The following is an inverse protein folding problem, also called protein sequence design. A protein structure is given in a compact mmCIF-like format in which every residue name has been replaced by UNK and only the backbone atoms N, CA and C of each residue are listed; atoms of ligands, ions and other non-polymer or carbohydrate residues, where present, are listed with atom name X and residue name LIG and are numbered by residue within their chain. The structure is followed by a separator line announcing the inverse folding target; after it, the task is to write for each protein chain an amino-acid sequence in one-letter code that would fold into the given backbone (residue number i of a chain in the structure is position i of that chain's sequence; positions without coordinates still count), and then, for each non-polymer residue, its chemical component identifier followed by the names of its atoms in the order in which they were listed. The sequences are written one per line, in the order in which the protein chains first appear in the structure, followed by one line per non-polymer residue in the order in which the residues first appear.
data_IF_927137825076
#
_entry.id   IF_927137825076
#
_cell.length_a   1.000
_cell.length_b   1.000
_cell.length_c   1.000
_cell.angle_alpha   90.00
_cell.angle_beta   90.00
_cell.angle_gamma   90.00
#
_symmetry.space_group_name_H-M   'P 1'
#
loop_
_entity.id
_entity.type
_entity.pdbx_description
1 polymer ?
#
# COMPACT_ATOMS: atom_id res chain seq x y z
N UNK A 1 30.31 -6.36 -10.40
CA UNK A 1 29.70 -6.59 -8.58
C UNK A 1 28.44 -6.73 -8.50
N UNK A 2 28.32 -7.76 -8.03
CA UNK A 2 26.63 -7.94 -7.77
C UNK A 2 26.31 -6.58 -6.72
N UNK A 3 25.50 -5.77 -7.43
CA UNK A 3 24.71 -5.24 -6.39
C UNK A 3 23.99 -5.68 -4.98
N UNK A 4 24.15 -5.15 -3.68
CA UNK A 4 23.56 -5.57 -2.06
C UNK A 4 22.07 -4.75 -1.97
N UNK A 5 21.38 -4.71 -1.55
CA UNK A 5 19.84 -4.32 -1.48
C UNK A 5 19.71 -4.59 0.03
N UNK A 6 19.76 -3.93 0.78
CA UNK A 6 19.16 -3.66 2.19
C UNK A 6 17.59 -3.25 2.27
N UNK A 7 16.64 -4.13 2.13
CA UNK A 7 15.26 -3.46 2.51
C UNK A 7 15.13 -3.75 4.37
N UNK A 8 14.40 -2.53 4.75
CA UNK A 8 14.42 -2.60 6.08
C UNK A 8 12.83 -2.23 6.03
N UNK A 9 11.86 -3.60 6.70
CA UNK A 9 10.73 -3.28 6.64
C UNK A 9 9.99 -3.07 7.92
N UNK A 10 9.16 -2.32 7.80
CA UNK A 10 8.35 -2.20 9.06
C UNK A 10 7.21 -2.83 9.98
N UNK A 11 7.21 -4.13 8.66
CA UNK A 11 7.15 -5.75 9.49
C UNK A 11 7.26 -6.55 8.02
N UNK A 12 7.42 -7.99 8.74
CA UNK A 12 8.01 -8.97 7.59
C UNK A 12 6.91 -9.34 6.28
N UNK A 13 6.89 -9.21 5.22
CA UNK A 13 6.02 -9.22 4.17
C UNK A 13 5.18 -10.73 4.64
N UNK A 14 3.71 -9.93 4.26
CA UNK A 14 2.54 -11.13 4.24
C UNK A 14 1.99 -10.59 3.02
N UNK A 15 1.91 -11.28 1.68
CA UNK A 15 1.24 -10.95 0.75
C UNK A 15 0.08 -11.78 0.57
N UNK A 16 -0.11 -13.09 1.17
CA UNK A 16 -1.28 -13.54 1.94
C UNK A 16 -2.43 -12.75 2.22
N UNK A 17 -1.84 -11.90 3.33
CA UNK A 17 -2.74 -11.04 3.85
C UNK A 17 -3.16 -9.45 3.65
N UNK A 18 -2.01 -8.80 2.88
CA UNK A 18 -1.97 -7.34 2.94
C UNK A 18 -1.32 -6.79 1.28
N UNK A 19 -2.04 -5.88 1.25
CA UNK A 19 -1.66 -5.46 -0.21
C UNK A 19 -0.31 -4.93 -0.19
N UNK A 20 0.12 -4.06 0.81
CA UNK A 20 1.50 -3.64 1.28
C UNK A 20 2.36 -4.72 1.24
N UNK A 21 2.04 -6.44 2.06
CA UNK A 21 2.58 -7.68 1.60
C UNK A 21 3.06 -7.54 0.44
N UNK A 22 1.89 -8.04 -0.64
CA UNK A 22 2.03 -8.06 -1.88
C UNK A 22 2.99 -7.49 -2.92
N UNK A 23 3.43 -5.39 -2.39
CA UNK A 23 3.61 -4.97 -3.34
C UNK A 23 5.16 -4.95 -3.07
N UNK A 24 5.74 -5.61 -1.17
CA UNK A 24 6.79 -5.55 -1.23
C UNK A 24 7.38 -7.05 -1.54
N UNK A 25 6.78 -7.95 -1.95
CA UNK A 25 7.37 -9.09 -2.92
C UNK A 25 7.32 -8.59 -4.24
N UNK A 26 6.71 -7.91 -4.83
CA UNK A 26 6.73 -7.61 -6.26
C UNK A 26 8.25 -6.60 -6.38
N UNK A 27 8.47 -5.62 -5.00
CA UNK A 27 9.70 -5.43 -4.63
C UNK A 27 11.38 -5.77 -5.11
N UNK A 28 11.08 -6.73 -4.09
CA UNK A 28 11.56 -7.56 -3.89
C UNK A 28 11.85 -8.81 -5.68
N UNK A 29 10.97 -8.97 -6.00
CA UNK A 29 11.14 -9.69 -7.58
C UNK A 29 11.57 -8.88 -8.10
N UNK A 30 11.62 -7.82 -8.67
CA UNK A 30 12.08 -6.28 -9.03
C UNK A 30 13.68 -6.34 -8.94
N UNK A 31 13.84 -6.48 -7.67
CA UNK A 31 16.08 -6.45 -7.75
C UNK A 31 16.22 -7.68 -7.87
N UNK A 32 15.81 -8.84 -7.31
CA UNK A 32 16.17 -10.19 -7.81
C UNK A 32 16.83 -10.49 -9.32
N UNK A 33 15.55 -9.96 -10.15
CA UNK A 33 15.06 -9.95 -11.92
C UNK A 33 16.52 -9.24 -12.84
N UNK A 34 17.28 -8.24 -11.83
CA UNK A 34 18.51 -7.76 -11.74
C UNK A 34 19.50 -8.18 -11.22
N UNK A 35 19.78 -9.51 -10.46
CA UNK A 35 20.71 -10.33 -9.87
C UNK A 35 21.27 -9.06 -8.64
N UNK A 36 20.27 -8.21 -7.86
CA UNK A 36 20.61 -7.49 -6.62
C UNK A 36 20.59 -8.71 -5.81
N UNK A 37 21.82 -8.97 -4.80
CA UNK A 37 21.39 -9.86 -3.45
C UNK A 37 20.59 -8.90 -2.31
N UNK A 38 19.88 -9.39 -2.12
CA UNK A 38 18.85 -9.28 -1.13
C UNK A 38 19.37 -9.22 0.30
N UNK A 39 19.16 -8.25 1.59
CA UNK A 39 18.96 -9.01 3.03
C UNK A 39 17.96 -7.77 2.85
N UNK A 40 16.45 -8.49 3.62
CA UNK A 40 15.99 -7.85 4.26
C UNK A 40 15.79 -7.97 6.03
N UNK A 41 15.78 -6.81 6.35
CA UNK A 41 15.68 -6.79 7.93
C UNK A 41 14.14 -5.74 8.27
N UNK A 42 13.98 -6.43 9.78
CA UNK A 42 12.96 -5.83 10.43
C UNK A 42 13.04 -6.11 12.04
N UNK A 43 12.58 -4.78 12.61
CA UNK A 43 12.32 -4.50 13.93
C UNK A 43 11.43 -5.64 14.67
N UNK A 44 10.12 -5.25 13.58
CA UNK A 44 9.39 -6.53 13.97
C UNK A 44 9.08 -8.15 14.22
N UNK A 45 8.31 -8.32 15.59
CA UNK A 45 8.08 -10.16 15.17
C UNK A 45 7.50 -10.41 14.33
N UNK A 46 8.11 -11.79 13.85
CA UNK A 46 7.52 -12.92 12.53
C UNK A 46 5.79 -12.91 12.75
N UNK A 47 4.97 -12.45 12.52
CA UNK A 47 3.70 -12.50 12.48
C UNK A 47 3.22 -14.12 11.68
N UNK A 48 1.93 -14.72 11.91
CA UNK A 48 1.56 -15.81 11.68
C UNK A 48 1.49 -16.40 9.95
N UNK A 49 1.44 -14.94 9.61
CA UNK A 49 1.26 -14.95 8.13
C UNK A 49 2.15 -14.21 7.49
N UNK A 50 3.45 -14.29 8.10
CA UNK A 50 4.91 -13.58 7.50
C UNK A 50 5.41 -14.49 6.45
N UNK A 51 5.79 -14.30 5.50
CA UNK A 51 6.13 -15.10 3.96
C UNK A 51 7.04 -15.87 4.42
N UNK A 52 8.40 -16.86 4.56
CA UNK A 52 9.67 -17.53 4.39
C UNK A 52 10.17 -16.82 3.44
N UNK A 53 11.36 -15.91 3.61
CA UNK A 53 12.21 -15.44 2.51
C UNK A 53 13.45 -16.34 2.56
N UNK A 54 13.43 -17.28 3.33
CA UNK A 54 14.50 -18.14 2.63
C UNK A 54 14.31 -18.79 1.33
N UNK A 55 13.02 -18.85 1.11
CA UNK A 55 12.68 -19.61 -0.15
C UNK A 55 12.97 -18.84 -0.67
N UNK A 56 13.58 -17.66 -0.97
CA UNK A 56 14.40 -16.90 -2.20
C UNK A 56 15.40 -16.88 -2.11
N UNK A 57 16.51 -17.43 -1.38
CA UNK A 57 17.37 -16.79 -0.79
C UNK A 57 17.99 -15.82 -0.53
N UNK A 58 16.70 -15.04 0.50
CA UNK A 58 16.94 -13.91 0.81
C UNK A 58 17.31 -13.98 2.43
N UNK A 59 18.61 -13.06 2.95
CA UNK A 59 19.22 -13.42 4.37
C UNK A 59 18.02 -12.46 5.06
N UNK A 60 17.32 -13.08 6.49
CA UNK A 60 16.35 -12.52 7.23
C UNK A 60 17.46 -12.10 8.15
N UNK A 61 17.32 -10.73 8.84
CA UNK A 61 17.75 -10.27 9.75
C UNK A 61 16.86 -9.39 11.21
N UNK A 62 16.74 -10.07 12.23
CA UNK A 62 16.06 -9.32 13.15
C UNK A 62 17.18 -8.10 13.54
N UNK A 63 16.27 -7.18 13.49
CA UNK A 63 16.90 -5.37 14.12
C UNK A 63 16.57 -5.08 15.04
N UNK A 64 17.29 -4.42 15.97
CA UNK A 64 16.66 -3.89 17.14
C UNK A 64 16.34 -2.03 17.12
N UNK A 65 15.52 -1.64 17.94
CA UNK A 65 15.47 0.02 17.34
C UNK A 65 16.39 0.32 18.54
N UNK A 66 16.94 1.57 18.64
CA UNK A 66 17.79 1.84 19.51
C UNK A 66 18.90 1.50 19.86
N UNK A 67 19.08 0.23 19.02
CA UNK A 67 20.51 -0.44 19.64
C UNK A 67 21.77 0.32 18.43
N UNK A 68 22.95 0.16 18.90
CA UNK A 68 24.29 -0.05 18.09
C UNK A 68 24.42 -1.15 17.21
N UNK A 69 23.90 -2.48 18.02
CA UNK A 69 23.62 -3.82 16.91
C UNK A 69 23.70 -3.40 15.57
N UNK A 70 22.84 -2.06 15.03
CA UNK A 70 22.51 -2.01 14.17
C UNK A 70 23.38 -1.22 12.79
N UNK A 71 24.48 -0.02 13.79
CA UNK A 71 25.44 0.03 13.34
C UNK A 71 26.14 -0.68 12.92
N UNK A 72 26.85 -1.32 13.83
CA UNK A 72 27.94 -2.79 13.26
C UNK A 72 27.31 -3.97 12.22
N UNK A 73 26.01 -4.10 12.28
CA UNK A 73 25.66 -4.39 11.20
C UNK A 73 25.62 -3.84 9.85
N UNK A 74 25.81 -2.49 9.59
CA UNK A 74 25.72 -1.45 8.38
C UNK A 74 26.75 -1.61 7.75
N UNK A 75 27.45 -1.17 9.11
CA UNK A 75 29.38 -1.33 8.50
C UNK A 75 29.37 -2.60 7.86
N UNK A 76 29.23 -3.79 8.59
CA UNK A 76 29.65 -4.75 8.20
C UNK A 76 28.82 -5.50 6.45
N UNK A 77 27.90 -5.15 6.16
CA UNK A 77 26.97 -5.26 5.15
C UNK A 77 27.45 -4.58 3.86
N UNK A 78 27.51 -3.42 4.23
CA UNK A 78 28.16 -2.12 3.79
C UNK A 78 26.85 -1.97 2.30
N UNK A 79 25.60 -2.07 2.52
CA UNK A 79 24.65 -1.81 1.01
C UNK A 79 25.14 -0.81 -0.09
N UNK A 80 24.84 -1.50 -1.12
CA UNK A 80 24.63 -0.31 -2.21
C UNK A 80 23.05 0.57 -2.42
N UNK A 81 22.36 -0.19 -2.16
CA UNK A 81 20.81 0.28 -1.58
C UNK A 81 20.08 -0.25 -0.07
N UNK A 82 19.72 1.00 -0.05
CA UNK A 82 18.63 0.85 1.22
C UNK A 82 17.21 1.19 1.24
N UNK A 83 16.37 0.60 1.15
CA UNK A 83 15.20 0.44 1.07
C UNK A 83 14.52 1.11 2.17
N UNK A 84 13.81 2.08 2.72
CA UNK A 84 12.72 1.93 3.66
C UNK A 84 11.33 1.97 3.33
N UNK A 85 10.83 0.34 4.32
CA UNK A 85 9.01 0.36 4.17
C UNK A 85 8.91 1.50 5.54
N UNK A 86 8.10 2.51 4.52
CA UNK A 86 7.33 3.59 4.80
C UNK A 86 8.28 4.36 5.92
N UNK A 87 7.72 5.67 5.99
CA UNK A 87 8.41 6.68 6.65
C UNK A 87 8.88 6.62 8.31
N UNK A 88 7.66 5.97 8.36
CA UNK A 88 8.75 5.59 10.27
C UNK A 88 9.68 5.21 10.15
N UNK A 89 10.06 3.79 9.11
CA UNK A 89 10.91 2.91 9.48
C UNK A 89 12.33 3.80 9.17
N UNK A 90 12.22 4.71 7.94
CA UNK A 90 13.09 5.97 7.60
C UNK A 90 13.13 6.85 8.86
N UNK A 91 12.55 7.61 9.92
CA UNK A 91 12.90 7.89 10.62
C UNK A 91 13.63 7.28 11.79
N UNK A 92 13.39 5.95 12.05
CA UNK A 92 13.74 5.09 12.72
C UNK A 92 15.44 4.79 12.41
N UNK A 93 15.94 4.23 11.12
CA UNK A 93 17.18 3.98 11.04
C UNK A 93 17.36 5.04 9.73
N UNK A 94 17.15 5.81 9.25
CA UNK A 94 17.86 6.43 7.94
C UNK A 94 19.17 7.91 8.45
N UNK A 95 19.35 7.73 9.31
CA UNK A 95 20.09 8.55 10.25
C UNK A 95 21.34 7.83 10.57
N UNK A 96 20.73 6.42 10.83
CA UNK A 96 22.11 5.41 10.55
C UNK A 96 22.59 5.27 9.51
N UNK A 97 22.34 5.11 9.01
CA UNK A 97 22.01 4.69 7.49
C UNK A 97 22.90 6.17 6.79
N UNK A 98 22.93 6.81 6.78
CA UNK A 98 23.46 8.25 6.39
C UNK A 98 24.72 8.42 6.95
N UNK A 99 25.02 8.15 8.50
CA UNK A 99 26.07 7.87 9.24
C UNK A 99 26.76 6.58 8.58
N UNK A 100 26.84 5.61 8.75
CA UNK A 100 27.57 4.48 8.14
C UNK A 100 27.32 4.10 6.70
N UNK A 101 26.84 4.30 6.38
CA UNK A 101 26.68 3.71 4.63
C UNK A 101 26.26 5.32 3.62
N UNK A 102 27.28 6.52 4.38
CA UNK A 102 26.83 7.36 2.95
C UNK A 102 26.73 7.47 1.39
N UNK A 103 27.12 6.24 1.18
CA UNK A 103 27.45 6.09 -0.30
C UNK A 103 25.96 6.00 -0.78
N UNK A 104 25.61 4.60 -0.03
CA UNK A 104 24.12 4.40 -0.16
C UNK A 104 23.03 5.05 -0.56
N UNK A 105 22.80 4.38 -1.80
CA UNK A 105 21.08 5.12 -2.58
C UNK A 105 20.23 4.83 -1.24
N UNK A 106 19.36 5.81 -0.52
CA UNK A 106 18.31 5.65 -0.21
C UNK A 106 17.41 6.14 -0.82
N UNK A 107 16.38 5.11 -0.58
CA UNK A 107 15.02 4.62 -1.09
C UNK A 107 14.08 4.48 -0.18
N UNK A 108 12.83 5.34 -0.12
CA UNK A 108 11.57 5.60 0.22
C UNK A 108 10.48 4.52 -0.23
N UNK A 109 10.07 3.49 -0.17
CA UNK A 109 9.12 3.00 -0.29
C UNK A 109 7.33 3.53 0.42
N UNK A 110 6.87 4.16 0.12
CA UNK A 110 5.38 4.59 0.94
C UNK A 110 4.48 4.25 1.15
N UNK A 111 4.56 3.34 0.54
CA UNK A 111 2.99 2.56 -0.06
C UNK A 111 1.78 3.24 -0.14
N UNK A 112 1.33 4.06 0.52
CA UNK A 112 0.27 5.14 0.37
C UNK A 112 0.82 6.42 1.24
N UNK A 113 0.35 7.55 0.43
CA UNK A 113 0.73 8.52 1.41
C UNK A 113 -0.61 8.90 2.81
N UNK A 114 0.17 8.65 3.95
CA UNK A 114 -0.66 8.57 5.47
C UNK A 114 -0.75 9.37 5.78
N UNK A 115 -0.32 10.67 5.42
CA UNK A 115 -0.99 12.18 5.66
C UNK A 115 -2.39 12.26 5.02
N UNK A 116 -2.60 12.05 3.83
CA UNK A 116 -4.15 11.56 3.16
C UNK A 116 -4.73 10.94 3.78
N UNK A 117 -4.55 9.61 4.17
CA UNK A 117 -5.38 8.88 4.81
C UNK A 117 -5.97 9.38 5.94
N UNK A 118 -4.84 9.90 6.85
CA UNK A 118 -5.00 10.29 8.01
C UNK A 118 -6.06 11.31 8.17
N UNK A 119 -6.21 12.40 7.09
CA UNK A 119 -6.60 13.53 6.72
C UNK A 119 -7.95 13.21 6.21
N UNK A 120 -8.21 12.61 5.42
CA UNK A 120 -9.71 11.94 4.98
C UNK A 120 -10.21 11.24 6.08
N UNK A 121 -9.27 9.87 7.42
CA UNK A 121 -10.39 10.07 8.51
C UNK A 121 -10.58 10.93 9.16
N UNK A 122 -10.21 11.65 9.86
CA UNK A 122 -10.43 13.27 10.39
C UNK A 122 -11.68 13.52 10.02
N UNK A 123 -11.65 14.31 8.29
CA UNK A 123 -12.94 14.95 7.61
C UNK A 123 -13.77 14.04 8.22
N UNK A 124 -13.97 12.83 7.74
CA UNK A 124 -14.85 11.51 8.20
C UNK A 124 -15.64 11.77 8.92
N UNK A 125 -15.01 11.68 10.41
CA UNK A 125 -15.04 11.41 11.74
C UNK A 125 -15.51 13.21 11.82
N UNK A 126 -15.52 14.09 11.29
CA UNK A 126 -16.01 15.61 11.70
C UNK A 126 -16.82 15.65 10.88
N UNK A 127 -17.36 15.14 9.93
CA UNK A 127 -18.51 15.26 8.97
C UNK A 127 -18.43 16.54 7.63
N UNK A 128 -16.85 16.53 7.47
CA UNK A 128 -16.66 17.65 7.10
C UNK A 128 -15.99 17.22 5.59
N UNK A 129 -16.19 18.35 4.76
CA UNK A 129 -15.45 18.00 3.59
C UNK A 129 -14.02 18.23 3.75
N UNK A 130 -13.57 16.98 2.93
CA UNK A 130 -11.95 16.96 2.75
C UNK A 130 -11.04 18.52 2.19
N UNK A 131 -10.25 18.84 3.11
CA UNK A 131 -9.73 20.00 2.29
C UNK A 131 -7.90 19.79 2.88
N UNK A 132 -7.37 21.18 2.36
CA UNK A 132 -5.88 21.34 2.05
C UNK A 132 -5.50 21.31 4.15
N UNK A 133 -6.78 21.60 5.52
CA UNK A 133 -6.15 21.80 6.37
C UNK A 133 -6.53 20.45 7.08
N UNK A 134 -6.97 19.54 6.35
CA UNK A 134 -6.83 17.85 6.60
C UNK A 134 -5.73 17.36 6.23
N UNK A 135 -5.34 17.80 5.37
CA UNK A 135 -3.80 17.31 4.31
C UNK A 135 -2.51 17.55 5.23
N UNK A 136 -2.60 19.11 5.62
CA UNK A 136 -1.47 19.75 6.61
C UNK A 136 -1.90 19.00 8.04
N UNK A 137 -1.26 18.27 8.25
CA UNK A 137 -1.36 17.26 9.56
C UNK A 137 0.05 17.13 10.41
N UNK A 138 -0.02 16.20 11.40
CA UNK A 138 1.57 15.94 12.04
C UNK A 138 1.89 14.94 11.27
N UNK A 139 1.16 13.81 10.97
CA UNK A 139 1.47 12.59 10.00
C UNK A 139 2.15 13.30 8.32
N UNK A 140 2.36 14.64 8.27
CA UNK A 140 2.39 15.21 6.73
C UNK A 140 3.63 15.73 6.76
N UNK A 141 4.09 16.45 8.11
CA UNK A 141 5.36 16.91 8.59
C UNK A 141 6.03 16.04 8.73
N UNK A 142 6.13 14.82 9.38
CA UNK A 142 7.38 13.42 9.65
C UNK A 142 7.03 12.89 8.01
N UNK A 143 6.09 12.74 7.26
CA UNK A 143 6.18 11.79 5.85
C UNK A 143 6.96 12.40 5.12
N UNK A 144 6.63 13.97 4.72
CA UNK A 144 7.43 14.74 3.60
C UNK A 144 9.05 14.97 3.88
N UNK A 145 9.15 15.35 5.63
CA UNK A 145 10.46 15.25 5.95
C UNK A 145 11.13 14.06 5.54
N UNK A 146 10.60 12.98 5.51
CA UNK A 146 11.28 11.63 5.42
C UNK A 146 11.53 11.52 3.78
N UNK A 147 10.84 11.92 3.11
CA UNK A 147 10.72 12.46 1.42
C UNK A 147 12.10 12.83 0.83
N UNK A 148 12.06 14.01 1.45
CA UNK A 148 13.18 14.81 1.43
C UNK A 148 14.34 14.00 1.96
N UNK A 149 14.58 13.87 2.94
CA UNK A 149 15.46 12.63 3.52
C UNK A 149 16.11 11.43 2.50
N UNK A 150 15.59 10.96 1.59
CA UNK A 150 15.64 9.80 0.98
C UNK A 150 16.13 10.54 -0.77
N UNK A 151 16.88 9.78 -1.51
CA UNK A 151 17.14 10.25 -2.72
C UNK A 151 16.02 9.90 -4.14
N UNK A 152 15.53 8.88 -3.67
CA UNK A 152 14.14 8.42 -3.95
C UNK A 152 13.18 7.77 -3.23
N UNK A 153 11.93 8.19 -3.43
CA UNK A 153 10.46 7.49 -3.15
C UNK A 153 9.82 7.30 -4.37
N UNK A 154 9.40 5.78 -3.96
CA UNK A 154 8.87 5.26 -4.96
C UNK A 154 6.95 5.44 -4.52
N UNK A 155 6.39 5.73 -5.30
CA UNK A 155 4.74 6.35 -5.03
C UNK A 155 3.95 5.85 -5.88
N UNK A 156 3.15 5.04 -5.00
CA UNK A 156 2.26 4.08 -5.87
C UNK A 156 1.29 4.50 -6.84
N UNK A 157 0.53 5.78 -6.33
CA UNK A 157 -0.41 6.50 -7.25
C UNK A 157 -0.14 7.55 -8.21
N UNK A 158 -0.28 7.87 -9.36
CA UNK A 158 0.01 9.62 -9.54
C UNK A 158 -0.89 10.04 -9.31
N UNK A 159 -1.77 9.68 -8.82
CA UNK A 159 -2.47 11.05 -7.68
C UNK A 159 -2.19 11.67 -6.45
N UNK A 160 -1.63 10.77 -6.08
CA UNK A 160 -0.83 11.05 -4.95
C UNK A 160 0.72 11.67 -5.20
N UNK A 161 1.53 11.74 -6.20
CA UNK A 161 2.19 12.35 -7.32
C UNK A 161 1.99 13.38 -7.29
N UNK A 162 0.76 13.74 -7.55
CA UNK A 162 0.10 15.25 -7.88
C UNK A 162 -0.05 15.80 -6.50
N UNK A 163 -0.32 15.53 -5.48
CA UNK A 163 -0.59 15.75 -4.12
C UNK A 163 0.83 16.39 -3.67
N UNK A 164 1.94 15.79 -3.76
CA UNK A 164 2.80 15.77 -3.27
C UNK A 164 4.05 17.11 -4.40
N UNK A 165 3.74 17.11 -5.62
CA UNK A 165 4.10 18.07 -6.01
C UNK A 165 3.47 19.29 -6.41
N UNK A 166 1.81 19.60 -6.17
CA UNK A 166 1.37 20.22 -6.54
C UNK A 166 0.92 21.40 -4.66
N UNK A 167 0.83 20.14 -3.39
CA UNK A 167 0.22 20.39 -2.48
C UNK A 167 1.37 21.13 -1.58
N UNK A 168 2.66 20.00 -1.67
CA UNK A 168 3.63 20.04 -0.76
C UNK A 168 4.91 20.32 -1.64
N UNK A 169 4.76 20.67 -2.66
CA UNK A 169 5.78 21.41 -3.71
C UNK A 169 7.07 20.24 -3.52
N UNK A 170 7.03 18.93 -3.38
CA UNK A 170 8.13 17.97 -3.31
C UNK A 170 8.70 18.37 -4.71
N UNK A 171 9.97 18.21 -5.30
CA UNK A 171 10.70 18.26 -6.36
C UNK A 171 10.72 17.01 -7.01
N UNK A 172 10.22 16.80 -8.25
CA UNK A 172 10.03 15.50 -9.17
C UNK A 172 10.92 14.84 -9.16
N UNK A 173 12.12 15.14 -9.20
CA UNK A 173 13.69 14.33 -9.32
C UNK A 173 13.35 13.49 -8.03
N UNK A 174 12.70 13.79 -7.02
CA UNK A 174 12.73 12.99 -5.63
C UNK A 174 11.68 11.84 -5.42
N UNK A 175 10.85 11.52 -6.93
CA UNK A 175 9.58 11.04 -6.82
C UNK A 175 9.54 10.27 -8.22
N UNK A 176 9.18 8.93 -8.12
CA UNK A 176 9.34 7.95 -8.72
C UNK A 176 7.83 7.12 -8.94
N UNK A 177 7.22 7.27 -9.79
CA UNK A 177 5.97 6.56 -10.03
C UNK A 177 6.05 4.77 -9.72
N UNK A 178 5.29 3.81 -9.16
CA UNK A 178 5.61 2.63 -9.22
C UNK A 178 4.87 2.11 -8.67
N UNK A 179 3.56 1.83 -9.67
CA UNK A 179 2.41 1.04 -9.17
C UNK A 179 2.75 -0.17 -8.65
N UNK A 180 1.28 -1.13 -8.47
CA UNK A 180 1.16 -2.61 -8.12
C UNK A 180 1.97 -2.94 -10.06
N UNK A 181 3.32 -4.30 -9.31
CA UNK A 181 3.72 -4.63 -10.79
C UNK A 181 3.31 -6.39 -10.84
N UNK A 182 2.15 -6.19 -11.54
CA UNK A 182 1.29 -7.52 -11.73
C UNK A 182 2.10 -8.31 -13.48
N UNK A 183 2.11 -9.36 -13.19
CA UNK A 183 2.06 -10.42 -14.64
C UNK A 183 1.17 -9.93 -15.77
N UNK A 184 1.01 -9.67 -16.34
CA UNK A 184 -0.15 -9.89 -17.94
C UNK A 184 -1.09 -10.78 -18.06
N UNK A 185 -2.65 -10.55 -18.16
CA UNK A 185 -3.50 -11.36 -18.37
C UNK A 185 -3.67 -12.00 -19.53
N UNK A 186 -3.30 -13.13 -20.24
CA UNK A 186 -2.84 -13.55 -21.37
C UNK A 186 -4.02 -14.18 -21.89
N UNK A 187 -4.61 -14.59 -23.14
CA UNK A 187 -5.93 -14.93 -23.36
C UNK A 187 -6.02 -16.32 -22.57
N UNK A 188 -4.97 -17.21 -22.73
CA UNK A 188 -5.46 -18.22 -21.89
C UNK A 188 -5.72 -18.61 -20.53
N UNK A 189 -4.92 -17.16 -19.66
CA UNK A 189 -5.74 -17.03 -18.13
C UNK A 189 -6.85 -16.49 -18.49
N UNK A 190 -7.45 -15.79 -19.83
CA UNK A 190 -8.73 -15.34 -19.63
C UNK A 190 -9.95 -16.56 -19.54
N UNK A 191 -9.05 -17.36 -20.51
CA UNK A 191 -10.14 -18.47 -21.22
C UNK A 191 -10.45 -19.55 -19.67
N UNK A 192 -9.26 -19.49 -18.60
CA UNK A 192 -9.68 -20.36 -17.55
C UNK A 192 -10.28 -20.14 -16.52
N UNK A 193 -10.77 -18.97 -16.51
CA UNK A 193 -11.55 -18.05 -15.33
C UNK A 193 -12.98 -18.50 -16.02
N UNK A 194 -13.79 -18.51 -14.75
CA UNK A 194 -15.12 -18.79 -14.59
C UNK A 194 -16.07 -18.14 -15.29
N UNK A 195 -16.73 -18.49 -16.29
CA UNK A 195 -17.76 -17.31 -16.63
C UNK A 195 -18.90 -17.16 -15.49
N UNK A 196 -19.69 -16.34 -15.86
CA UNK A 196 -20.88 -15.38 -15.22
C UNK A 196 -21.86 -16.36 -14.55
N UNK A 197 -22.14 -17.41 -15.22
CA UNK A 197 -23.34 -18.65 -14.57
C UNK A 197 -22.26 -19.77 -13.52
N UNK A 198 -21.37 -19.95 -13.57
CA UNK A 198 -20.33 -20.12 -12.69
C UNK A 198 -19.91 -19.38 -11.70
N UNK A 199 -20.56 -18.16 -10.91
CA UNK A 199 -20.05 -16.97 -10.19
C UNK A 199 -21.08 -16.91 -9.18
N UNK A 200 -20.80 -17.00 -8.23
CA UNK A 200 -21.97 -16.59 -7.53
C UNK A 200 -21.64 -15.90 -5.94
N UNK A 201 -22.62 -15.26 -5.46
CA UNK A 201 -22.24 -14.22 -4.09
C UNK A 201 -21.61 -12.49 -4.20
N UNK A 202 -21.92 -11.85 -3.42
CA UNK A 202 -20.91 -10.31 -3.64
C UNK A 202 -19.64 -10.94 -2.55
N UNK A 203 -18.57 -10.51 -2.78
CA UNK A 203 -17.57 -10.37 -1.99
C UNK A 203 -16.81 -9.00 -1.96
N UNK A 204 -16.10 -8.70 -0.37
CA UNK A 204 -15.25 -7.93 -0.36
C UNK A 204 -14.10 -8.22 0.40
N UNK A 205 -13.08 -7.88 0.03
CA UNK A 205 -11.41 -8.43 0.64
C UNK A 205 -11.13 -7.31 1.42
N UNK A 206 -10.35 -7.53 2.30
CA UNK A 206 -9.76 -6.35 3.24
C UNK A 206 -8.92 -7.04 4.50
N UNK A 207 -7.88 -6.63 5.03
CA UNK A 207 -6.56 -6.54 6.24
C UNK A 207 -8.09 -6.08 7.25
N UNK A 208 -8.45 -6.42 8.28
CA UNK A 208 -9.35 -5.85 9.47
C UNK A 208 -8.33 -4.96 10.23
N UNK A 209 -7.21 -5.11 10.68
CA UNK A 209 -6.74 -4.23 11.46
C UNK A 209 -6.29 -2.68 11.00
N UNK A 210 -6.88 -3.10 9.11
CA UNK A 210 -6.33 -1.37 8.79
C UNK A 210 -7.57 -0.69 8.71
N UNK A 211 -7.73 0.54 9.42
CA UNK A 211 -9.07 0.65 9.74
C UNK A 211 -9.86 1.25 8.21
N UNK A 212 -9.43 2.08 6.95
CA UNK A 212 -10.24 2.11 5.81
C UNK A 212 -10.94 0.53 5.59
N UNK A 213 -10.75 -0.48 6.14
CA UNK A 213 -11.33 -1.74 5.52
C UNK A 213 -12.47 -2.18 6.21
N UNK A 214 -11.73 -2.05 8.29
CA UNK A 214 -12.68 -1.86 9.10
C UNK A 214 -14.30 -0.89 8.87
N UNK A 215 -13.98 -0.01 8.49
CA UNK A 215 -14.94 1.24 8.11
C UNK A 215 -15.72 0.76 6.68
N UNK A 216 -15.25 0.26 5.78
CA UNK A 216 -15.75 0.04 4.96
C UNK A 216 -16.82 -1.12 5.28
N UNK A 217 -16.27 -2.12 5.97
CA UNK A 217 -17.01 -3.25 5.98
C UNK A 217 -18.30 -2.87 6.85
N UNK A 218 -18.27 -1.74 8.39
CA UNK A 218 -19.72 -1.25 8.93
C UNK A 218 -20.11 -0.59 7.80
N UNK A 219 -20.01 0.26 7.05
CA UNK A 219 -20.87 0.92 5.97
C UNK A 219 -21.49 -0.12 5.14
N UNK A 220 -20.95 -1.21 4.38
CA UNK A 220 -21.34 -2.23 3.65
C UNK A 220 -22.41 -2.73 4.39
N UNK A 221 -21.96 -3.49 5.82
CA UNK A 221 -23.01 -4.15 6.52
C UNK A 221 -24.65 -3.07 6.81
N UNK A 222 -24.15 -1.90 7.28
CA UNK A 222 -25.39 -1.40 7.62
C UNK A 222 -26.24 -0.38 7.33
N UNK A 223 -25.35 0.26 5.40
CA UNK A 223 -25.99 1.12 4.86
C UNK A 223 -26.40 0.69 3.21
N UNK A 224 -25.43 -0.33 3.10
CA UNK A 224 -25.57 -0.79 1.53
C UNK A 224 -26.15 -2.47 1.34
N UNK A 225 -25.82 -3.04 2.36
CA UNK A 225 -26.39 -4.71 2.60
C UNK A 225 -27.77 -5.56 2.60
N UNK A 226 -28.52 -4.17 3.63
CA UNK A 226 -29.66 -4.31 3.70
C UNK A 226 -30.72 -3.90 2.36
N UNK A 227 -29.92 -3.13 1.64
CA UNK A 227 -30.86 -2.90 0.43
C UNK A 227 -30.55 -3.41 -1.04
N UNK A 228 -29.37 -4.00 -0.80
CA UNK A 228 -29.18 -5.27 -1.79
C UNK A 228 -29.52 -6.57 -1.55
N UNK A 229 -30.09 -6.97 -0.33
CA UNK A 229 -30.58 -7.74 0.18
C UNK A 229 -32.41 -7.73 -0.07
N UNK A 230 -32.71 -6.84 0.38
CA UNK A 230 -34.17 -6.69 -0.14
C UNK A 230 -34.27 -6.80 -1.58
N UNK A 231 -33.36 -6.84 -2.37
CA UNK A 231 -33.95 -6.98 -4.23
C UNK A 231 -33.59 -8.31 -4.30
N UNK A 232 -32.11 -8.84 -3.93
CA UNK A 232 -31.69 -10.18 -4.43
C UNK A 232 -32.11 -10.91 -2.94
N UNK A 233 -32.87 -11.64 -2.44
CA UNK A 233 -33.29 -12.04 -1.11
C UNK A 233 -32.21 -13.13 -0.67
N UNK A 234 -31.93 -14.14 -1.51
CA UNK A 234 -30.89 -15.11 -1.71
C UNK A 234 -29.60 -15.10 -1.74
N UNK A 235 -29.44 -13.12 -2.24
CA UNK A 235 -27.64 -12.96 -2.71
C UNK A 235 -26.98 -13.30 -1.17
N UNK A 236 -25.79 -14.17 -1.20
CA UNK A 236 -24.72 -13.96 -0.11
C UNK A 236 -23.63 -12.84 -0.41
N UNK A 237 -23.40 -11.93 0.77
CA UNK A 237 -22.01 -11.08 0.70
C UNK A 237 -20.97 -12.08 1.80
N UNK A 238 -19.78 -12.40 0.93
CA UNK A 238 -18.82 -13.17 1.32
C UNK A 238 -17.39 -12.21 1.59
N UNK A 239 -17.72 -12.02 3.29
CA UNK A 239 -16.07 -11.18 3.49
C UNK A 239 -15.23 -11.90 3.91
N UNK A 240 -13.90 -11.53 3.06
CA UNK A 240 -12.39 -12.29 3.41
C UNK A 240 -11.57 -11.65 4.33
N UNK A 241 -10.82 -11.75 4.78
CA UNK A 241 -10.21 -10.70 5.47
C UNK A 241 -8.68 -11.61 6.61
N UNK A 242 -7.65 -11.33 6.85
CA UNK A 242 -6.71 -12.04 8.08
C UNK A 242 -7.29 -10.90 9.34
N UNK A 243 -6.90 -11.60 10.47
CA UNK A 243 -6.94 -10.73 12.08
C UNK A 243 -8.28 -10.40 11.99
N UNK A 244 -9.24 -11.28 11.68
CA UNK A 244 -10.50 -10.86 11.74
C UNK A 244 -10.75 -10.44 13.91
N UNK A 245 -10.76 -9.34 14.48
CA UNK A 245 -11.57 -9.58 15.70
C UNK A 245 -13.13 -9.84 15.89
N UNK A 246 -12.75 -10.04 17.24
CA UNK A 246 -14.70 -10.60 17.78
C UNK A 246 -15.13 -10.01 17.82
N UNK A 247 -14.91 -8.54 17.23
CA UNK A 247 -15.96 -7.16 16.89
C UNK A 247 -16.59 -7.42 15.04
N UNK A 248 -15.46 -8.11 14.59
CA UNK A 248 -15.54 -8.41 13.05
C UNK A 248 -16.42 -9.56 13.18
N UNK A 249 -16.44 -10.92 13.75
CA UNK A 249 -16.56 -11.88 13.92
C UNK A 249 -18.33 -11.69 13.93
N UNK A 250 -18.63 -10.57 15.22
CA UNK A 250 -20.11 -10.45 15.43
C UNK A 250 -20.40 -9.71 14.18
N UNK A 251 -20.83 -9.20 13.55
CA UNK A 251 -20.79 -9.33 12.11
C UNK A 251 -21.82 -10.13 11.02
N UNK A 252 -21.23 -11.00 11.71
CA UNK A 252 -21.73 -12.60 10.94
C UNK A 252 -22.90 -12.30 10.90
N UNK A 253 -23.91 -12.58 10.01
CA UNK A 253 -25.61 -12.95 10.02
C UNK A 253 -25.72 -13.97 9.24
N UNK A 254 -25.93 -15.35 9.41
CA UNK A 254 -26.30 -16.08 7.69
C UNK A 254 -27.71 -15.82 7.56
N UNK A 255 -28.70 -15.56 8.63
CA UNK A 255 -30.08 -14.58 8.25
C UNK A 255 -30.34 -13.39 6.87
N UNK A 256 -29.07 -12.51 7.31
CA UNK A 256 -29.31 -11.91 6.43
C UNK A 256 -28.36 -12.40 5.24
N UNK A 257 -27.91 -13.04 5.07
CA UNK A 257 -26.65 -13.95 3.94
C UNK A 257 -25.27 -13.28 3.88
N UNK A 258 -24.90 -11.94 5.39
CA UNK A 258 -23.86 -11.57 5.83
C UNK A 258 -22.48 -12.47 6.21
N UNK A 259 -21.64 -12.53 5.63
CA UNK A 259 -20.73 -14.06 6.25
C UNK A 259 -19.69 -13.58 6.03
N UNK A 260 -19.11 -13.26 7.81
CA UNK A 260 -17.63 -13.19 7.64
C UNK A 260 -16.64 -14.91 7.66
N UNK A 261 -16.10 -14.31 6.55
CA UNK A 261 -15.21 -16.09 6.26
C UNK A 261 -13.88 -16.49 6.63
N UNK A 262 -13.69 -14.74 7.08
CA UNK A 262 -12.40 -14.87 7.91
C UNK A 262 -11.09 -15.33 6.95
N UNK A 263 -9.51 -14.92 7.52
CA UNK A 263 -8.51 -15.51 6.17
C UNK A 263 -8.65 -16.74 4.98
N UNK A 264 -8.13 -16.53 4.12
CA UNK A 264 -8.14 -17.04 2.93
C UNK A 264 -6.70 -17.64 2.45
N UNK A 265 -6.06 -18.69 2.25
CA UNK A 265 -4.75 -18.79 2.20
C UNK A 265 -4.40 -18.14 0.08
N UNK A 266 -5.71 -18.09 -0.23
CA UNK A 266 -5.06 -17.73 -1.81
C UNK A 266 -6.63 -16.99 -2.30
N UNK A 267 -6.51 -15.10 -1.99
CA UNK A 267 -7.80 -14.79 -2.44
C UNK A 267 -7.71 -15.00 -4.04
N UNK A 268 -7.51 -15.62 -4.78
CA UNK A 268 -7.57 -15.45 -6.25
C UNK A 268 -8.75 -16.69 -6.30
N UNK A 269 -8.80 -17.87 -5.24
CA UNK A 269 -9.72 -18.75 -4.95
C UNK A 269 -11.12 -18.29 -5.13
N UNK A 270 -11.17 -17.79 -4.41
CA UNK A 270 -12.61 -17.01 -3.67
C UNK A 270 -13.18 -15.93 -4.68
N UNK A 271 -12.03 -15.08 -5.27
CA UNK A 271 -12.34 -13.86 -5.74
C UNK A 271 -13.00 -14.36 -7.26
N UNK A 272 -12.12 -15.43 -7.87
CA UNK A 272 -12.97 -15.55 -9.44
C UNK A 272 -13.97 -16.41 -9.71
N UNK A 273 -14.82 -17.21 -8.33
CA UNK A 273 -16.13 -17.34 -8.14
C UNK A 273 -17.09 -16.48 -7.38
N UNK A 274 -16.97 -15.20 -7.36
CA UNK A 274 -17.45 -13.55 -7.02
C UNK A 274 -18.34 -13.77 -8.61
N UNK A 275 -19.07 -13.13 -8.33
CA UNK A 275 -19.56 -12.41 -9.35
C UNK A 275 -19.63 -11.00 -8.68
N UNK A 276 -19.47 -9.80 -7.93
CA UNK A 276 -19.44 -8.86 -8.18
C UNK A 276 -18.55 -9.15 -6.66
N UNK A 277 -17.38 -8.05 -7.08
CA UNK A 277 -16.89 -7.54 -5.49
C UNK A 277 -17.50 -5.67 -5.46
N UNK A 278 -17.64 -5.83 -4.28
CA UNK A 278 -17.78 -4.56 -3.36
C UNK A 278 -16.67 -3.64 -2.55
N UNK A 279 -16.68 -2.40 -3.17
CA UNK A 279 -15.30 -2.06 -2.37
C UNK A 279 -16.15 -0.47 -1.82
N UNK A 280 -16.55 -0.21 -1.02
CA UNK A 280 -17.22 1.40 -0.53
C UNK A 280 -16.43 1.52 0.67
N UNK A 281 -15.15 2.11 0.14
CA UNK A 281 -14.13 2.90 0.89
C UNK A 281 -14.55 4.30 0.82
N UNK A 282 -14.77 4.82 2.03
CA UNK A 282 -15.23 6.23 2.45
C UNK A 282 -14.21 7.08 2.97
N UNK A 283 -12.72 6.68 3.08
CA UNK A 283 -11.40 6.87 3.30
C UNK A 283 -10.14 6.40 3.01
N UNK A 284 -8.69 6.88 2.96
CA UNK A 284 -7.96 5.44 2.13
C UNK A 284 -6.74 6.71 1.56
N UNK A 285 -5.95 5.86 1.04
CA UNK A 285 -5.30 6.29 -0.14
C UNK A 285 -4.52 5.29 -0.54
N UNK A 286 -3.47 5.89 -1.68
CA UNK A 286 -2.85 4.49 -2.42
C UNK A 286 -3.48 4.05 -3.36
N UNK A 287 -2.96 3.34 -4.01
CA UNK A 287 -4.16 1.77 -4.95
C UNK A 287 -4.84 0.81 -4.10
N UNK A 288 -6.07 0.16 -4.32
CA UNK A 288 -6.63 -0.51 -3.39
C UNK A 288 -6.05 -2.62 -4.21
N UNK A 289 -5.23 -2.87 -3.70
CA UNK A 289 -5.54 -4.42 -3.71
C UNK A 289 -6.13 -5.13 -4.09
N UNK A 290 -7.46 -4.68 -3.27
CA UNK A 290 -8.88 -5.68 -3.73
C UNK A 290 -9.06 -5.76 -4.86
N UNK A 291 -9.13 -4.43 -5.74
CA UNK A 291 -9.54 -4.64 -7.13
C UNK A 291 -8.63 -4.27 -7.78
N UNK A 292 -7.55 -4.56 -7.76
CA UNK A 292 -6.16 -5.33 -8.50
C UNK A 292 -6.53 -6.93 -8.48
N UNK A 293 -6.59 -7.49 -7.28
CA UNK A 293 -7.22 -9.17 -6.82
C UNK A 293 -8.66 -9.13 -8.06
N UNK A 294 -9.37 -8.18 -7.87
CA UNK A 294 -10.70 -8.14 -8.95
C UNK A 294 -10.62 -8.30 -9.86
N UNK A 295 -9.80 -7.76 -11.15
CA UNK A 295 -9.15 -7.05 -12.12
C UNK A 295 -8.89 -8.64 -12.44
N UNK A 296 -7.55 -9.05 -12.01
CA UNK A 296 -7.00 -10.54 -12.36
C UNK A 296 -8.00 -11.20 -12.02
N UNK A 297 -8.60 -11.69 -11.36
CA UNK A 297 -9.63 -12.93 -11.36
C UNK A 297 -11.15 -12.46 -12.36
N UNK A 298 -11.01 -11.46 -12.99
CA UNK A 298 -11.91 -10.99 -14.11
C UNK A 298 -13.58 -10.81 -13.60
N UNK A 299 -13.35 -10.59 -12.14
CA UNK A 299 -14.56 -9.88 -10.80
C UNK A 299 -14.86 -8.47 -11.25
N UNK A 300 -16.02 -8.09 -11.92
CA UNK A 300 -16.41 -6.89 -11.94
C UNK A 300 -16.78 -6.01 -10.60
N UNK A 301 -16.81 -4.94 -10.58
CA UNK A 301 -16.28 -4.06 -8.79
C UNK A 301 -17.31 -2.99 -8.90
N UNK A 302 -18.26 -2.67 -7.91
CA UNK A 302 -18.68 -1.58 -7.47
C UNK A 302 -17.58 -0.63 -5.58
N UNK A 303 -17.42 -0.10 -6.67
CA UNK A 303 -16.64 0.77 -6.00
C UNK A 303 -17.05 2.41 -5.28
N UNK A 304 -16.65 2.97 -4.43
CA UNK A 304 -16.80 4.74 -4.41
C UNK A 304 -15.46 5.48 -5.01
N UNK A 305 -15.58 6.48 -4.91
CA UNK A 305 -14.46 7.13 -5.32
C UNK A 305 -13.19 7.31 -5.00
N UNK A 306 -13.43 6.92 -3.90
CA UNK A 306 -11.73 6.63 -2.96
C UNK A 306 -11.44 5.51 -3.38
N UNK A 307 -12.21 4.06 -3.36
CA UNK A 307 -11.40 2.98 -3.45
C UNK A 307 -10.97 3.02 -5.14
N UNK A 308 -11.43 3.46 -6.28
CA UNK A 308 -11.32 3.88 -7.67
C UNK A 308 -10.00 4.99 -8.06
N UNK A 309 -9.80 5.38 -6.89
CA UNK A 309 -8.70 7.02 -7.09
C UNK A 309 -7.31 6.21 -7.45
N UNK A 310 -6.62 6.37 -8.63
CA UNK A 310 -5.61 6.35 -9.53
C UNK A 310 -5.70 4.74 -9.90
N UNK A 311 -7.01 4.08 -9.92
CA UNK A 311 -6.85 2.76 -10.36
C UNK A 311 -6.73 2.37 -11.64
N UNK A 312 -7.97 3.18 -12.73
CA UNK A 312 -8.00 3.78 -13.94
C UNK A 312 -7.24 4.80 -15.00
N UNK A 313 -6.86 5.43 -14.20
CA UNK A 313 -6.59 6.50 -15.61
C UNK A 313 -7.15 7.19 -16.34
N UNK A 314 -7.17 7.03 -17.62
CA UNK A 314 -8.06 7.50 -19.07
C UNK A 314 -8.75 6.22 -19.20
N UNK A 315 -8.96 4.36 -18.58
CA UNK A 315 -9.29 3.37 -18.86
C UNK A 315 -10.72 3.83 -18.08
N UNK A 316 -11.42 3.31 -18.80
CA UNK A 316 -13.19 2.96 -18.35
C UNK A 316 -12.93 1.75 -17.11
N UNK A 317 -13.54 2.01 -16.30
CA UNK A 317 -13.49 1.10 -14.56
C UNK A 317 -13.92 -0.37 -15.37
N UNK A 318 -13.48 -1.33 -14.13
CA UNK A 318 -14.16 -2.75 -14.11
C UNK A 318 -15.38 -2.59 -13.67
N UNK A 319 -16.16 -1.76 -13.42
CA UNK A 319 -17.15 -1.30 -12.80
C UNK A 319 -17.97 -0.51 -12.57
N UNK A 320 -18.50 0.28 -11.54
CA UNK A 320 -19.58 1.21 -11.10
C UNK A 320 -18.44 2.04 -10.01
N UNK A 321 -18.30 3.45 -10.13
CA UNK A 321 -17.80 4.03 -9.05
C UNK A 321 -18.94 5.31 -8.69
N UNK A 322 -19.77 4.87 -7.35
CA UNK A 322 -20.56 5.63 -6.91
C UNK A 322 -20.32 5.52 -5.26
N UNK A 323 -20.53 6.60 -4.78
CA UNK A 323 -20.57 6.95 -3.22
C UNK A 323 -22.04 6.89 -2.77
N UNK A 324 -23.05 7.37 -3.01
CA UNK A 324 -24.21 7.17 -2.64
C UNK A 324 -24.42 5.59 -2.50
N UNK A 325 -25.29 5.80 -1.34
CA UNK A 325 -25.40 4.00 -0.59
C UNK A 325 -26.59 3.37 -1.64
N UNK A 326 -27.41 4.15 -1.77
CA UNK A 326 -28.94 3.47 -2.75
C UNK A 326 -28.53 3.34 -3.91
N UNK A 327 -27.67 4.48 -4.59
CA UNK A 327 -27.46 4.13 -5.72
C UNK A 327 -26.52 3.04 -6.11
N UNK A 328 -25.22 2.81 -4.92
CA UNK A 328 -24.22 1.94 -4.81
C UNK A 328 -24.94 0.70 -4.85
N UNK A 329 -26.16 0.36 -3.83
CA UNK A 329 -26.67 -0.54 -4.35
C UNK A 329 -27.69 -1.28 -5.41
N UNK A 330 -28.08 -0.42 -6.00
CA UNK A 330 -28.62 -0.20 -7.46
C UNK A 330 -28.01 -0.67 -8.53
N UNK A 331 -26.49 -0.16 -8.64
CA UNK A 331 -25.38 -0.80 -9.71
C UNK A 331 -24.96 -2.50 -8.77
N UNK A 332 -24.52 -2.28 -7.76
CA UNK A 332 -24.52 -3.80 -7.10
C UNK A 332 -25.36 -4.88 -7.52
N UNK A 333 -26.81 -4.65 -7.67
CA UNK A 333 -27.88 -5.52 -7.98
C UNK A 333 -27.86 -5.67 -10.11
N UNK A 334 -27.48 -4.28 -10.31
CA UNK A 334 -27.50 -4.17 -11.96
C UNK A 334 -26.19 -5.38 -12.41
N UNK A 335 -25.11 -5.18 -11.67
CA UNK A 335 -23.93 -5.69 -12.44
C UNK A 335 -24.17 -7.44 -11.86
N UNK A 336 -24.64 -7.28 -10.76
CA UNK A 336 -25.77 -8.65 -10.21
C UNK A 336 -25.98 -9.57 -11.47
N UNK A 337 -26.96 -9.24 -12.09
CA UNK A 337 -28.23 -9.52 -12.97
C UNK A 337 -27.80 -9.56 -13.88
N UNK A 338 -27.46 -8.84 -15.02
CA UNK A 338 -27.23 -8.12 -16.17
C UNK A 338 -25.80 -8.79 -16.66
N UNK A 339 -25.60 -9.56 -17.39
CA UNK A 339 -25.00 -10.24 -18.08
C UNK A 339 -23.86 -9.35 -19.19
N UNK A 340 -24.65 -8.42 -19.50
CA UNK A 340 -24.00 -7.63 -20.50
C UNK A 340 -23.01 -6.31 -20.17
N UNK A 341 -23.61 -6.02 -18.98
CA UNK A 341 -22.59 -4.97 -18.24
C UNK A 341 -21.30 -5.33 -17.53
N UNK A 342 -21.91 -6.86 -16.80
CA UNK A 342 -20.86 -7.91 -16.33
C UNK A 342 -20.01 -8.19 -17.46
N UNK A 343 -20.19 -8.81 -18.39
CA UNK A 343 -19.18 -9.23 -19.61
C UNK A 343 -18.58 -7.88 -19.98
N UNK A 344 -19.01 -6.33 -19.98
CA UNK A 344 -18.34 -5.71 -20.08
C UNK A 344 -17.50 -4.82 -19.67
N UNK A 345 -17.37 -5.19 -17.83
CA UNK A 345 -16.79 -4.20 -16.91
C UNK A 345 -15.69 -5.61 -16.81
N UNK A 346 -15.83 -7.42 -16.97
CA UNK A 346 -14.80 -8.07 -16.99
C UNK A 346 -13.54 -7.68 -17.78
N UNK A 347 -14.11 -7.36 -19.37
CA UNK A 347 -13.19 -6.60 -20.00
C UNK A 347 -12.41 -5.52 -19.80
N UNK A 348 -13.20 -4.28 -19.26
CA UNK A 348 -12.49 -3.88 -18.80
C UNK A 348 -10.88 -3.64 -17.94
N UNK A 349 -11.33 -4.43 -16.85
CA UNK A 349 -10.33 -4.53 -15.89
C UNK A 349 -9.31 -5.50 -16.42
N UNK A 350 -9.45 -6.22 -17.44
CA UNK A 350 -8.03 -6.70 -18.29
C UNK A 350 -7.60 -5.91 -19.08
N UNK A 351 -8.04 -4.90 -19.53
CA UNK A 351 -7.40 -3.76 -20.24
C UNK A 351 -6.50 -3.12 -19.75
N UNK A 352 -7.80 -2.69 -18.37
CA UNK A 352 -6.75 -1.92 -16.94
C UNK A 352 -5.20 -2.53 -16.64
N UNK A 353 -5.62 -3.73 -16.18
CA UNK A 353 -4.48 -4.50 -15.79
C UNK A 353 -2.98 -4.70 -16.43
N UNK A 354 -3.62 -4.48 -17.78
CA UNK A 354 -2.48 -4.91 -19.06
C UNK A 354 -1.70 -3.66 -19.23
N UNK A 355 -2.57 -2.79 -19.42
CA UNK A 355 -2.14 -1.21 -20.03
C UNK A 355 -1.28 -0.44 -18.41
N UNK A 356 -1.63 -0.74 -17.25
CA UNK A 356 -1.58 -0.02 -15.94
C UNK A 356 -0.60 -0.66 -15.20
N UNK A 357 -0.65 -2.01 -14.70
CA UNK A 357 0.03 -3.01 -13.80
C UNK A 357 0.93 -3.82 -14.21
N UNK A 358 1.03 -3.86 -15.68
CA UNK A 358 2.16 -4.95 -16.24
C UNK A 358 3.52 -4.54 -15.92
N UNK A 359 4.02 -4.94 -14.95
CA UNK A 359 5.60 -5.36 -14.76
C UNK A 359 6.79 -5.11 -15.58
N UNK A 360 6.23 -5.25 -16.94
CA UNK A 360 7.64 -5.43 -18.15
C UNK A 360 7.51 -3.52 -18.61
N UNK A 361 6.28 -2.74 -18.32
CA UNK A 361 6.35 -1.32 -18.49
C UNK A 361 7.16 -0.95 -17.56
N UNK A 362 7.47 -1.02 -16.25
CA UNK A 362 7.76 -0.41 -15.47
C UNK A 362 9.63 -0.58 -14.70
N UNK A 363 9.83 -2.05 -14.78
CA UNK A 363 10.82 -2.51 -14.01
C UNK A 363 12.01 -1.96 -14.64
N UNK A 364 12.26 -2.20 -15.93
CA UNK A 364 13.39 -1.97 -16.74
C UNK A 364 13.78 -0.19 -16.34
N UNK A 365 12.90 0.65 -16.77
CA UNK A 365 12.86 2.31 -16.60
C UNK A 365 13.32 2.63 -14.73
N UNK A 366 12.78 1.77 -14.09
CA UNK A 366 13.16 2.06 -12.33
C UNK A 366 14.58 1.59 -11.89
N UNK A 367 15.25 0.24 -12.59
CA UNK A 367 16.17 0.08 -12.66
C UNK A 367 17.62 0.97 -12.99
N UNK A 368 16.95 1.25 -14.16
CA UNK A 368 17.71 2.19 -14.99
C UNK A 368 17.62 3.60 -14.37
N UNK A 369 16.23 4.75 -13.40
CA UNK A 369 16.70 5.45 -12.49
C UNK A 369 16.82 5.46 -11.36
N UNK A 370 17.34 4.39 -10.93
CA UNK A 370 18.00 4.29 -9.74
C UNK A 370 19.73 4.28 -9.66
N UNK A 371 20.01 3.37 -10.87
CA UNK A 371 21.28 3.38 -11.81
C UNK A 371 21.82 4.52 -11.69
N UNK A 372 21.00 5.55 -12.67
CA UNK A 372 21.66 6.59 -12.71
C UNK A 372 21.95 7.68 -11.96
N UNK A 373 20.78 7.72 -10.84
CA UNK A 373 20.80 8.50 -9.26
C UNK A 373 22.22 8.07 -8.54
N UNK A 374 22.17 6.26 -8.70
CA UNK A 374 23.61 6.14 -7.83
C UNK A 374 24.60 6.26 -8.08
N UNK A 375 25.18 6.65 -9.40
CA UNK A 375 26.26 6.97 -10.47
C UNK A 375 26.48 7.92 -9.99
N UNK A 376 25.42 8.75 -9.98
CA UNK A 376 25.46 10.68 -9.79
C UNK A 376 24.82 10.74 -8.76
N UNK A 377 25.31 10.41 -7.72
CA UNK A 377 24.42 10.39 -6.56
C UNK A 377 24.77 12.01 -5.68
N UNK A 378 26.13 11.87 -5.35
CA UNK A 378 26.22 13.35 -4.96
C UNK A 378 25.57 14.79 -5.63
N UNK A 379 26.05 14.94 -7.39
CA UNK A 379 25.44 15.64 -7.93
C UNK A 379 23.57 15.86 -7.69
N UNK A 380 23.25 14.49 -7.68
CA UNK A 380 21.91 14.68 -7.61
C UNK A 380 21.56 15.12 -5.84
N UNK A 381 22.09 14.53 -4.90
CA UNK A 381 22.16 15.43 -3.74
C UNK A 381 21.80 16.58 -3.43
N UNK A 382 22.79 17.67 -4.26
CA UNK A 382 23.27 18.60 -4.61
C UNK A 382 22.13 19.83 -4.99
N UNK A 383 21.12 18.60 -5.68
CA UNK A 383 20.00 19.36 -5.99
C UNK A 383 18.97 19.37 -5.11
N UNK A 384 19.09 18.70 -3.96
CA UNK A 384 17.97 18.57 -2.85
C UNK A 384 18.63 18.72 -1.89
N UNK A 385 18.80 20.05 -1.55
CA UNK A 385 19.53 21.30 -0.53
C UNK A 385 18.17 20.80 0.63
N UNK A 386 16.93 21.27 0.39
CA UNK A 386 16.12 21.02 1.63
C UNK A 386 16.29 19.79 2.38
N UNK A 387 17.06 18.59 1.95
CA UNK A 387 16.96 17.25 2.81
C UNK A 387 18.30 17.60 3.57
N UNK A 388 19.49 17.78 2.52
CA UNK A 388 20.81 18.11 3.62
C UNK A 388 20.44 19.14 4.64
N UNK A 389 19.30 19.79 4.79
CA UNK A 389 18.99 20.45 6.21
C UNK A 389 18.42 19.86 7.08
N UNK A 390 17.34 18.89 6.75
CA UNK A 390 16.90 18.13 7.40
C UNK A 390 17.20 16.82 8.28
N UNK A 391 18.36 16.41 7.14
CA UNK A 391 19.50 15.52 7.89
C UNK A 391 19.95 16.40 9.09
N UNK A 392 20.89 17.65 9.05
CA UNK A 392 21.07 18.27 10.59
C UNK A 392 20.72 18.57 11.25
N UNK A 393 19.20 18.29 11.24
CA UNK A 393 18.54 18.44 12.93
C UNK A 393 19.13 19.33 13.82
N UNK A 394 20.04 20.00 14.03
CA UNK A 394 20.46 20.56 15.25
C UNK A 394 19.72 21.01 16.15
N UNK A 395 18.76 21.43 15.82
CA UNK A 395 17.04 22.27 16.87
C UNK A 395 16.84 21.32 17.65
N UNK A 396 16.47 19.95 17.22
CA UNK A 396 15.70 18.88 18.60
C UNK A 396 17.01 18.68 19.49
N UNK A 397 18.27 18.48 18.72
CA UNK A 397 19.51 18.28 19.55
C UNK A 397 19.21 18.90 20.47
N UNK A 398 19.88 20.46 20.19
CA UNK A 398 19.78 21.51 21.24
C UNK A 398 18.68 21.44 22.51
N UNK A 399 17.73 20.92 22.23
CA UNK A 399 16.69 21.02 22.92
C UNK A 399 16.22 20.16 23.84
N UNK A 400 16.90 19.19 23.51
CA UNK A 400 16.91 18.12 24.56
C UNK A 400 18.43 17.97 24.79
N UNK A 401 19.61 18.44 24.58
CA UNK A 401 20.41 18.79 25.64
C UNK A 401 20.58 19.46 26.40
N UNK A 402 20.07 21.07 25.97
CA UNK A 402 19.69 21.60 27.23
C UNK A 402 18.59 21.28 27.99
N UNK A 403 17.84 20.53 28.21
CA UNK A 403 16.78 19.53 29.33
C UNK A 403 17.57 18.85 29.65
N UNK A 404 18.62 18.00 28.84
CA UNK A 404 19.26 17.25 30.14
C UNK A 404 20.62 17.46 30.58
N UNK A 405 20.83 18.99 30.12
CA UNK A 405 21.70 20.22 30.72
C UNK A 405 20.89 20.35 32.74
N UNK A 406 19.45 20.35 32.19
CA UNK A 406 18.99 21.15 33.10
C UNK A 406 18.27 20.17 34.28
N UNK A 407 18.37 18.81 33.90
CA UNK A 407 18.03 17.34 35.06
C UNK A 407 19.59 17.27 35.60
N UNK A 408 20.52 17.43 34.82
CA UNK A 408 21.95 17.00 35.49
C UNK A 408 22.34 18.04 36.77
N UNK A 409 21.93 19.35 36.44
CA UNK A 409 22.00 20.58 37.46
C UNK A 409 20.98 20.48 38.56
N UNK A 410 19.50 19.92 38.38
CA UNK A 410 18.89 19.54 39.49
C UNK A 410 19.01 18.39 40.17
N UNK A 411 19.92 17.43 39.66
CA UNK A 411 20.45 16.45 40.78
C UNK A 411 21.36 16.96 41.75
N UNK A 412 22.16 17.73 40.94
CA UNK A 412 23.57 18.07 41.96
C UNK A 412 23.31 18.96 43.00
N UNK A 413 21.93 19.40 43.19
CA UNK A 413 21.43 20.37 44.27
C UNK A 413 20.33 19.34 44.90
#
# INVERSE_FOLDING_TARGET
MTKHVLIIGFVWPEPKSSAAGSRMMQLIEAFQSFNYKITFASACAKQDHAFDLNLLDIQQVFIQLNSASFDEFLKELNPDIVVFDRFMVEEQFGWRVSEHCPEALKVLDTEDLHCLRKGRELALKDKALFDKSYLFNEVSKREIASIYRCDLSLIISEEEIEILKNQFKVSEHLLYYLPFLTDSISADIKKKLPKIKEREHFISVGNFIHAPNYDALLFLKYEIWPLIRKKLPQAEMHVYGAYASEKVNQLNNKKEGFLIKGYVDDVNQVMKYAKVCLAPLRFGAGLKGKLIDAMLNGTPCVMTTIAAEGMFGGFEANGFIVDDPQKFADKAIELYTDKIFWNGKQKNGFVVMNARFDKRLFISDFMYKMNAIHTNINAHRLDNFTGQMLQQQTLQSTKYMSKWIELKNSIKT
#
